data_IF_504257072073
#
_entry.id   IF_504257072073
#
_cell.length_a   1.000
_cell.length_b   1.000
_cell.length_c   1.000
_cell.angle_alpha   90.00
_cell.angle_beta   90.00
_cell.angle_gamma   90.00
#
_symmetry.space_group_name_H-M   'P 1'
#
loop_
_entity.id
_entity.type
_entity.pdbx_description
1 polymer ?
#
# COMPACT_ATOMS: atom_id res chain seq x y z
N UNK A 1 -18.59 -15.94 4.26
CA UNK A 1 -18.36 -15.59 5.32
C UNK A 1 -19.17 -14.32 5.38
N UNK A 2 -20.12 -14.12 6.48
CA UNK A 2 -21.22 -13.12 6.72
C UNK A 2 -20.43 -11.77 6.65
N UNK A 3 -21.06 -10.71 6.56
CA UNK A 3 -20.01 -9.36 6.29
C UNK A 3 -20.39 -9.08 8.07
N UNK A 4 -21.13 -9.20 9.26
CA UNK A 4 -21.06 -9.43 10.52
C UNK A 4 -20.18 -10.23 11.18
N UNK A 5 -19.33 -11.64 10.70
CA UNK A 5 -18.33 -12.04 10.96
C UNK A 5 -16.92 -11.61 10.65
N UNK A 6 -17.30 -10.81 9.29
CA UNK A 6 -15.77 -9.99 9.07
C UNK A 6 -15.46 -9.12 9.45
N UNK A 7 -16.81 -8.05 9.59
CA UNK A 7 -16.53 -7.04 11.30
C UNK A 7 -16.38 -7.44 12.10
N UNK A 8 -16.94 -8.78 12.85
CA UNK A 8 -16.28 -8.98 14.12
C UNK A 8 -14.65 -9.24 14.59
N UNK A 9 -14.35 -9.90 13.09
CA UNK A 9 -13.08 -10.64 13.24
C UNK A 9 -12.17 -9.33 13.20
N UNK A 10 -12.37 -8.11 12.21
CA UNK A 10 -11.49 -7.10 12.23
C UNK A 10 -11.67 -5.94 13.53
N UNK A 11 -12.60 -5.83 14.30
CA UNK A 11 -12.76 -5.33 15.56
C UNK A 11 -11.60 -5.10 16.38
N UNK A 12 -11.48 -6.57 17.28
CA UNK A 12 -9.83 -6.23 17.58
C UNK A 12 -8.42 -5.83 16.97
N UNK A 13 -8.40 -6.34 15.71
CA UNK A 13 -6.80 -5.67 15.19
C UNK A 13 -7.62 -4.00 14.74
N UNK A 14 -8.68 -3.55 14.87
CA UNK A 14 -9.30 -2.04 15.03
C UNK A 14 -8.81 -1.12 16.24
N UNK A 15 -8.93 -2.20 17.27
CA UNK A 15 -8.90 -1.42 18.49
C UNK A 15 -7.14 -1.53 18.86
N UNK A 16 -6.51 -2.65 18.12
CA UNK A 16 -5.19 -2.59 18.76
C UNK A 16 -4.32 -1.75 17.70
N UNK A 17 -4.84 -1.18 16.26
CA UNK A 17 -4.49 -0.10 15.47
C UNK A 17 -4.49 1.05 16.17
N UNK A 18 -5.95 1.53 16.30
CA UNK A 18 -5.88 2.69 17.25
C UNK A 18 -5.46 3.01 18.58
N UNK A 19 -4.99 1.84 19.43
CA UNK A 19 -4.23 1.99 20.72
C UNK A 19 -2.65 2.18 20.69
N UNK A 20 -2.28 1.64 19.05
CA UNK A 20 -0.78 1.45 18.93
C UNK A 20 0.49 2.56 19.53
N UNK A 21 0.91 1.80 20.10
CA UNK A 21 2.27 2.76 20.92
C UNK A 21 3.18 3.85 20.17
N UNK A 22 2.86 3.24 18.61
CA UNK A 22 3.67 4.24 17.77
C UNK A 22 2.88 5.92 17.64
N UNK A 23 1.83 6.06 18.11
CA UNK A 23 1.11 7.20 18.14
C UNK A 23 1.42 8.10 19.03
N UNK A 24 1.98 7.47 20.78
CA UNK A 24 2.62 8.10 21.42
C UNK A 24 4.29 8.31 21.39
N UNK A 25 4.67 8.42 20.28
CA UNK A 25 6.08 7.75 20.03
C UNK A 25 6.25 9.16 18.88
N UNK A 26 5.05 10.04 18.26
CA UNK A 26 5.22 10.49 17.25
C UNK A 26 5.28 12.30 17.79
N UNK A 27 6.62 12.65 18.89
CA UNK A 27 5.71 13.97 19.19
C UNK A 27 6.85 15.09 18.98
N UNK A 28 7.72 14.75 17.41
CA UNK A 28 8.39 15.81 17.00
C UNK A 28 8.30 15.38 15.26
N UNK A 29 8.65 16.60 14.86
CA UNK A 29 9.39 16.60 13.04
C UNK A 29 9.99 15.33 12.88
N UNK A 30 11.11 15.79 13.70
CA UNK A 30 12.06 14.36 13.36
C UNK A 30 11.32 12.25 13.46
N UNK A 31 10.75 12.64 14.81
CA UNK A 31 9.19 10.80 14.52
C UNK A 31 8.33 10.55 13.67
N UNK A 32 8.21 12.34 12.94
CA UNK A 32 7.13 12.56 12.15
C UNK A 32 7.98 11.97 10.39
N UNK A 33 9.44 12.47 10.18
CA UNK A 33 10.22 12.40 9.39
C UNK A 33 10.55 10.63 9.02
N UNK A 34 10.98 10.05 10.11
CA UNK A 34 11.45 8.79 10.58
C UNK A 34 10.16 7.82 9.72
N UNK A 35 8.89 7.90 10.23
CA UNK A 35 7.40 7.26 10.20
C UNK A 35 7.08 7.20 8.94
N UNK A 36 7.44 8.71 7.91
CA UNK A 36 7.29 8.67 7.11
C UNK A 36 7.96 7.90 6.00
N UNK A 37 8.90 8.14 6.18
CA UNK A 37 10.43 7.39 5.19
C UNK A 37 10.04 5.66 5.57
N UNK A 38 9.61 5.07 6.07
CA UNK A 38 9.20 3.46 6.44
C UNK A 38 7.06 3.59 5.85
N UNK A 39 6.47 4.59 6.36
CA UNK A 39 5.25 4.55 5.76
C UNK A 39 4.73 4.46 4.20
N UNK A 40 5.48 5.27 3.76
CA UNK A 40 5.64 5.56 2.08
C UNK A 40 5.39 4.28 1.40
N UNK A 41 5.82 3.30 1.54
CA UNK A 41 6.10 2.15 1.01
C UNK A 41 4.83 1.19 1.03
N UNK A 42 4.02 1.69 2.20
CA UNK A 42 2.53 1.43 2.71
C UNK A 42 1.41 1.92 1.72
N UNK A 43 1.79 3.29 1.56
CA UNK A 43 1.06 4.05 0.78
C UNK A 43 0.99 3.51 -0.79
N UNK A 44 2.15 3.31 -0.99
CA UNK A 44 2.60 2.66 -2.75
C UNK A 44 2.06 1.53 -2.75
N UNK A 45 1.70 0.59 -1.77
CA UNK A 45 1.29 -0.65 -1.84
C UNK A 45 -0.28 -0.52 -1.66
N UNK A 46 -1.02 0.43 -1.34
CA UNK A 46 -2.36 0.23 -1.57
C UNK A 46 -2.93 0.51 -2.81
N UNK A 47 -1.88 1.52 -3.42
CA UNK A 47 -2.99 1.13 -4.77
C UNK A 47 -2.47 0.69 -5.79
N UNK A 48 -1.56 -0.32 -5.63
CA UNK A 48 -0.83 -1.17 -5.94
C UNK A 48 -2.61 -2.72 -5.84
N UNK A 49 -2.56 -2.71 -4.48
CA UNK A 49 -3.73 -3.52 -4.11
C UNK A 49 -5.10 -3.10 -4.90
N UNK A 50 -5.40 -1.26 -4.55
CA UNK A 50 -6.28 -1.21 -4.90
C UNK A 50 -6.41 -1.58 -6.79
N UNK A 51 -5.28 -1.40 -7.34
CA UNK A 51 -4.95 -1.90 -8.90
C UNK A 51 -5.30 -3.26 -9.30
N UNK A 52 -4.64 -4.01 -8.19
CA UNK A 52 -5.09 -5.86 -8.50
C UNK A 52 -7.18 -5.65 -8.34
N UNK A 53 -7.38 -4.96 -7.40
CA UNK A 53 -8.95 -5.06 -7.06
C UNK A 53 -9.87 -4.62 -8.23
N UNK A 54 -9.20 -3.42 -8.66
CA UNK A 54 -9.68 -3.01 -9.87
C UNK A 54 -9.51 -3.90 -11.07
N UNK A 55 -8.63 -4.19 -11.82
CA UNK A 55 -8.75 -5.32 -12.09
C UNK A 55 -9.12 -6.73 -12.17
N UNK A 56 -9.38 -7.47 -10.84
CA UNK A 56 -10.45 -8.55 -10.31
C UNK A 56 -11.91 -8.32 -10.63
N UNK A 57 -12.32 -6.78 -10.11
CA UNK A 57 -13.56 -6.86 -10.24
C UNK A 57 -14.48 -5.80 -11.10
N UNK A 58 -13.81 -5.15 -11.51
CA UNK A 58 -14.03 -4.82 -12.51
C UNK A 58 -13.85 -4.96 -14.21
N UNK A 59 -13.80 -4.58 -15.23
CA UNK A 59 -13.18 -4.45 -16.40
C UNK A 59 -12.16 -3.67 -17.04
N UNK A 60 -10.48 -3.96 -16.76
CA UNK A 60 -9.71 -2.96 -17.43
C UNK A 60 -9.11 -4.04 -18.51
N UNK A 61 -9.44 -5.18 -19.07
CA UNK A 61 -9.18 -5.49 -20.42
C UNK A 61 -9.80 -5.23 -21.68
N UNK A 62 -9.57 -5.32 -23.17
CA UNK A 62 -9.72 -5.14 -24.03
C UNK A 62 -10.56 -6.72 -24.79
N UNK A 63 -11.29 -6.69 -25.50
CA UNK A 63 -12.53 -5.92 -25.49
C UNK A 63 -13.32 -5.77 -24.24
N UNK A 64 -13.80 -4.72 -23.89
CA UNK A 64 -14.29 -4.32 -22.94
C UNK A 64 -15.67 -4.97 -22.52
N UNK A 65 -16.14 -5.36 -21.45
CA UNK A 65 -17.94 -6.00 -21.04
C UNK A 65 -17.91 -5.57 -19.83
N UNK A 66 -19.17 -5.43 -19.48
CA UNK A 66 -19.75 -4.89 -18.12
C UNK A 66 -19.48 -6.02 -16.92
N UNK A 67 -18.96 -5.43 -16.31
CA UNK A 67 -18.66 -6.19 -14.52
C UNK A 67 -20.05 -6.75 -14.24
N UNK A 68 -20.16 -8.54 -13.68
CA UNK A 68 -20.99 -8.74 -13.07
C UNK A 68 -21.32 -8.14 -11.86
N UNK A 69 -21.25 -7.30 -11.23
CA UNK A 69 -21.10 -6.45 -10.32
C UNK A 69 -21.15 -4.87 -10.66
N UNK A 70 -22.08 -4.12 -11.12
CA UNK A 70 -21.90 -3.25 -11.13
C UNK A 70 -21.45 -2.16 -10.32
N UNK A 71 -22.38 -2.22 -8.81
CA UNK A 71 -22.18 -1.66 -7.38
C UNK A 71 -20.94 -1.91 -7.13
N UNK A 72 -20.18 -2.74 -7.12
CA UNK A 72 -18.82 -3.17 -6.68
C UNK A 72 -17.99 -2.60 -7.48
N UNK A 73 -17.80 -2.55 -8.82
CA UNK A 73 -17.33 -1.89 -9.63
C UNK A 73 -17.41 -0.40 -9.87
N UNK A 74 -18.11 0.23 -9.64
CA UNK A 74 -18.56 1.37 -8.97
C UNK A 74 -18.21 2.34 -7.99
N UNK A 75 -17.97 1.45 -6.95
CA UNK A 75 -17.14 1.38 -6.03
C UNK A 75 -15.62 1.31 -5.85
N UNK A 76 -15.22 0.55 -6.50
CA UNK A 76 -13.46 0.80 -6.80
C UNK A 76 -13.18 1.81 -7.10
N UNK A 77 -14.32 1.31 -9.07
CA UNK A 77 -13.91 3.14 -9.22
C UNK A 77 -13.82 4.31 -8.63
N UNK A 78 -14.74 4.71 -8.05
CA UNK A 78 -14.51 5.84 -6.88
C UNK A 78 -13.59 6.07 -6.19
N UNK A 79 -12.84 4.65 -5.46
CA UNK A 79 -11.69 5.11 -4.94
C UNK A 79 -10.34 5.12 -5.53
N UNK A 80 -10.90 4.72 -6.93
CA UNK A 80 -9.44 4.53 -7.78
C UNK A 80 -8.88 6.29 -8.39
N UNK A 81 -10.42 6.54 -8.44
CA UNK A 81 -10.68 8.10 -8.85
C UNK A 81 -10.06 9.22 -7.72
N UNK A 82 -9.92 8.81 -6.73
CA UNK A 82 -9.62 9.70 -5.54
C UNK A 82 -8.18 9.76 -5.23
N UNK A 83 -7.78 7.84 -5.39
CA UNK A 83 -6.47 7.77 -4.94
C UNK A 83 -5.40 8.53 -6.20
N UNK A 84 -5.83 8.26 -7.20
CA UNK A 84 -4.61 8.00 -8.16
C UNK A 84 -4.99 9.24 -9.03
N UNK A 85 -6.12 10.37 -8.75
CA UNK A 85 -6.06 11.72 -9.45
C UNK A 85 -6.87 12.60 -8.83
N UNK A 86 -6.87 12.57 -7.15
CA UNK A 86 -7.71 13.88 -6.70
C UNK A 86 -6.96 15.06 -6.85
N UNK A 87 -7.57 15.83 -6.22
CA UNK A 87 -6.76 17.33 -6.71
C UNK A 87 -6.21 17.37 -4.90
N UNK A 88 -4.82 18.33 -4.92
CA UNK A 88 -4.12 19.01 -4.34
C UNK A 88 -5.27 20.43 -3.92
N UNK A 89 -4.33 20.66 -2.81
CA UNK A 89 -4.95 21.80 -2.15
C UNK A 89 -4.99 23.20 -3.26
N UNK A 90 -4.24 23.08 -4.23
CA UNK A 90 -3.93 24.13 -5.35
C UNK A 90 -5.07 23.22 -6.47
N UNK A 91 -5.70 22.84 -6.55
CA UNK A 91 -6.10 22.21 -7.32
C UNK A 91 -6.19 21.28 -8.84
N UNK A 92 -5.04 20.89 -8.73
CA UNK A 92 -3.90 20.21 -9.47
C UNK A 92 -4.03 18.82 -9.39
N UNK A 93 -4.22 17.86 -10.42
CA UNK A 93 -5.16 16.17 -9.86
C UNK A 93 -3.27 15.74 -9.51
N UNK A 94 -3.32 15.06 -8.59
CA UNK A 94 -1.96 14.29 -8.12
C UNK A 94 -2.77 12.75 -7.65
N UNK A 95 -2.54 12.18 -7.72
CA UNK A 95 -2.23 10.88 -6.81
C UNK A 95 -2.00 10.86 -5.36
N UNK A 96 -2.87 10.01 -3.99
CA UNK A 96 -2.20 10.28 -3.19
C UNK A 96 -0.73 10.20 -2.81
N UNK A 97 -0.46 9.17 -3.47
CA UNK A 97 1.13 8.72 -3.35
C UNK A 97 2.28 10.35 -3.93
N UNK A 98 2.04 10.75 -4.40
CA UNK A 98 2.99 11.71 -5.06
C UNK A 98 2.33 13.60 -3.52
N UNK A 99 0.94 13.62 -3.64
CA UNK A 99 1.13 14.05 -2.54
C UNK A 99 1.54 13.68 -1.31
N UNK A 100 1.44 12.42 -0.72
CA UNK A 100 2.70 11.93 0.19
C UNK A 100 3.69 12.39 0.08
N UNK A 101 4.33 12.45 -1.10
CA UNK A 101 6.05 12.71 -1.32
C UNK A 101 5.99 14.23 -1.19
N UNK A 102 5.33 14.40 -1.59
CA UNK A 102 5.06 16.36 -1.41
C UNK A 102 5.08 16.93 -0.11
N UNK A 103 4.31 16.36 0.96
CA UNK A 103 4.58 16.29 2.11
C UNK A 103 5.76 15.69 3.01
N UNK A 104 6.45 14.89 2.66
CA UNK A 104 7.37 14.59 3.06
C UNK A 104 8.54 15.54 2.68
N UNK A 105 8.51 15.98 1.35
CA UNK A 105 9.43 17.19 1.08
C UNK A 105 9.42 17.95 2.28
N UNK A 106 7.85 18.60 2.36
CA UNK A 106 7.85 20.02 3.44
C UNK A 106 8.66 19.44 4.63
N UNK A 107 8.50 18.00 5.05
CA UNK A 107 9.21 17.94 6.93
C UNK A 107 10.76 17.64 6.25
N UNK A 108 11.13 17.93 5.15
CA UNK A 108 12.68 17.58 4.82
C UNK A 108 12.72 16.06 5.01
N UNK A 109 11.89 14.87 4.71
CA UNK A 109 11.71 13.24 4.75
C UNK A 109 13.09 13.25 3.54
N UNK A 110 13.56 11.86 3.65
CA UNK A 110 13.97 11.58 2.29
C UNK A 110 13.54 10.77 1.53
N UNK A 111 12.94 11.58 0.45
CA UNK A 111 12.10 10.29 -0.65
C UNK A 111 12.87 9.93 -1.82
N UNK A 112 14.14 10.33 -1.72
CA UNK A 112 15.36 9.33 -2.59
C UNK A 112 14.99 8.19 -2.80
N UNK A 113 15.22 7.55 -1.56
CA UNK A 113 15.15 6.05 -1.49
C UNK A 113 14.19 5.12 -1.99
N UNK A 114 12.39 5.72 -1.83
CA UNK A 114 11.84 4.82 -2.35
C UNK A 114 11.31 5.50 -3.78
N UNK A 115 11.85 6.43 -4.39
CA UNK A 115 11.64 6.66 -5.33
C UNK A 115 13.00 5.89 -6.58
N UNK A 116 14.29 5.74 -5.93
CA UNK A 116 15.15 4.63 -6.32
C UNK A 116 14.30 3.23 -6.48
N UNK A 117 13.98 2.90 -5.02
CA UNK A 117 13.37 1.33 -5.26
C UNK A 117 12.41 1.76 -6.02
N UNK A 118 11.14 2.19 -6.27
CA UNK A 118 10.01 2.55 -7.35
C UNK A 118 10.56 2.44 -8.63
N UNK A 119 10.95 3.14 -8.80
CA UNK A 119 11.82 3.20 -10.10
C UNK A 119 12.20 2.33 -10.97
N UNK A 120 12.83 1.33 -10.04
CA UNK A 120 13.43 0.31 -10.50
C UNK A 120 12.85 -0.93 -10.61
N UNK A 121 11.66 -1.10 -10.46
CA UNK A 121 9.87 -2.05 -10.76
C UNK A 121 9.90 -2.16 -12.28
N UNK A 122 10.48 -3.67 -12.51
CA UNK A 122 10.09 -3.71 -13.91
C UNK A 122 8.51 -4.64 -13.96
N UNK A 123 8.37 -5.69 -14.05
CA UNK A 123 7.46 -6.18 -14.32
C UNK A 123 7.39 -6.95 -12.78
N UNK A 124 6.11 -7.37 -12.41
CA UNK A 124 5.44 -8.49 -11.58
C UNK A 124 6.12 -9.79 -11.28
N UNK A 125 6.89 -9.58 -12.15
CA UNK A 125 8.00 -11.15 -12.50
C UNK A 125 9.35 -11.05 -11.61
N UNK A 126 9.65 -10.08 -11.94
CA UNK A 126 11.28 -9.75 -11.37
C UNK A 126 11.18 -8.85 -9.91
N UNK A 127 9.55 -8.17 -9.57
CA UNK A 127 9.92 -7.70 -8.50
C UNK A 127 10.30 -8.16 -6.97
N UNK A 128 9.54 -9.43 -6.94
CA UNK A 128 10.34 -10.09 -6.08
C UNK A 128 11.63 -9.79 -5.90
N UNK A 129 12.75 -10.41 -6.60
CA UNK A 129 13.99 -10.22 -7.07
C UNK A 129 14.47 -9.02 -6.30
N UNK A 130 13.96 -7.98 -6.96
CA UNK A 130 14.28 -6.70 -6.69
C UNK A 130 13.94 -5.85 -5.60
N UNK A 131 12.80 -6.52 -4.73
CA UNK A 131 12.88 -5.95 -3.20
C UNK A 131 13.60 -6.75 -2.40
N UNK A 132 14.47 -8.07 -2.74
CA UNK A 132 15.56 -8.86 -1.94
C UNK A 132 16.67 -7.89 -2.44
N UNK A 133 16.73 -7.54 -3.18
CA UNK A 133 18.22 -6.76 -3.28
C UNK A 133 17.88 -5.30 -2.75
N UNK A 134 16.98 -4.43 -2.65
CA UNK A 134 17.18 -3.36 -2.23
C UNK A 134 17.14 -2.74 -1.44
N UNK A 135 18.22 -2.01 -0.46
CA UNK A 135 18.09 -1.52 0.64
C UNK A 135 16.94 -1.34 1.32
N UNK A 136 16.35 -1.88 1.88
CA UNK A 136 15.13 -2.08 2.57
C UNK A 136 15.28 -2.67 3.83
N UNK A 137 14.73 -1.26 5.21
CA UNK A 137 14.25 -2.35 6.41
C UNK A 137 13.52 -3.36 6.08
N UNK A 138 13.22 -4.14 7.55
CA UNK A 138 12.12 -5.15 7.84
C UNK A 138 10.87 -5.17 7.34
N UNK A 139 10.62 -3.73 7.98
CA UNK A 139 8.88 -3.29 7.55
C UNK A 139 8.73 -2.93 6.40
N UNK A 140 9.69 -2.22 5.82
CA UNK A 140 9.60 -1.78 4.24
C UNK A 140 9.65 -3.10 3.28
N UNK A 141 10.35 -4.19 3.74
CA UNK A 141 10.27 -5.57 3.39
C UNK A 141 8.84 -6.20 3.47
N UNK A 142 8.29 -5.81 4.62
CA UNK A 142 6.97 -6.75 4.75
C UNK A 142 6.03 -5.60 3.98
N UNK A 143 5.68 -4.47 4.01
CA UNK A 143 4.87 -3.81 3.25
C UNK A 143 4.82 -4.21 1.74
N UNK A 144 6.41 -4.22 0.37
CA UNK A 144 6.29 -4.05 -0.18
C UNK A 144 6.03 -6.11 -0.92
N UNK A 145 6.34 -6.87 0.22
CA UNK A 145 5.89 -8.34 0.30
C UNK A 145 4.39 -8.22 0.19
N UNK A 146 3.90 -7.88 1.38
CA UNK A 146 2.22 -8.00 1.69
C UNK A 146 1.47 -7.84 -0.35
N UNK A 147 2.03 -6.68 -0.70
CA UNK A 147 1.53 -6.44 -2.44
C UNK A 147 1.28 -7.76 -3.01
N UNK A 148 2.63 -8.04 -3.25
CA UNK A 148 2.66 -9.96 -3.91
C UNK A 148 2.30 -10.68 -3.74
N UNK A 149 1.61 -11.11 -2.28
CA UNK A 149 0.88 -11.96 -1.95
C UNK A 149 -0.62 -11.83 -2.33
N UNK A 150 -1.26 -10.19 -2.01
CA UNK A 150 -2.51 -10.02 -3.04
C UNK A 150 -2.58 -9.62 -4.34
N UNK A 151 -1.29 -9.45 -5.31
CA UNK A 151 -1.60 -9.31 -6.79
C UNK A 151 -1.56 -10.49 -7.43
N UNK A 152 -0.48 -11.58 -6.88
CA UNK A 152 -0.13 -12.52 -7.39
C UNK A 152 -0.99 -14.11 -7.08
N UNK A 153 -1.74 -14.87 -8.08
CA UNK A 153 -2.10 -16.04 -7.82
C UNK A 153 -1.12 -16.98 -7.11
N UNK A 154 -1.38 -17.64 -6.12
CA UNK A 154 -0.68 -18.46 -5.19
C UNK A 154 0.27 -19.49 -5.89
N UNK A 155 0.30 -19.97 -6.73
CA UNK A 155 0.07 -21.12 -8.06
C UNK A 155 1.68 -20.19 -8.63
N UNK A 156 2.19 -19.03 -8.75
CA UNK A 156 3.03 -18.02 -9.53
C UNK A 156 4.37 -18.51 -8.71
N UNK A 157 4.45 -17.76 -7.17
CA UNK A 157 5.67 -17.29 -6.22
C UNK A 157 5.76 -18.07 -4.80
N UNK A 158 6.80 -18.63 -4.56
CA UNK A 158 7.68 -18.91 -3.74
C UNK A 158 7.82 -17.75 -2.98
N UNK A 159 7.50 -16.75 -2.24
CA UNK A 159 7.69 -16.04 -1.37
C UNK A 159 7.80 -16.31 0.17
N UNK A 160 9.13 -16.20 0.72
CA UNK A 160 9.57 -16.66 1.94
C UNK A 160 8.29 -16.52 2.85
N UNK A 161 7.80 -16.95 3.79
CA UNK A 161 6.85 -16.40 4.91
C UNK A 161 7.34 -15.48 5.60
N UNK A 162 6.45 -14.61 5.92
CA UNK A 162 6.90 -13.86 7.41
C UNK A 162 7.28 -14.43 8.40
N UNK A 163 8.94 -13.84 8.48
CA UNK A 163 9.17 -14.18 9.62
C UNK A 163 8.38 -13.44 10.95
N UNK A 164 7.88 -14.47 12.14
CA UNK A 164 7.74 -14.00 13.27
C UNK A 164 8.31 -12.90 13.87
N UNK A 165 6.93 -11.74 14.25
CA UNK A 165 7.71 -11.01 15.16
C UNK A 165 8.53 -11.58 16.46
N UNK A 166 9.40 -11.60 16.66
CA UNK A 166 10.06 -12.24 17.58
C UNK A 166 9.56 -10.96 18.88
N UNK A 167 8.50 -11.48 19.88
CA UNK A 167 8.58 -10.70 20.85
C UNK A 167 9.74 -10.91 21.89
N UNK A 168 10.20 -9.21 21.97
CA UNK A 168 11.05 -9.26 23.25
C UNK A 168 10.80 -9.43 24.49
N UNK A 169 10.82 -10.67 24.91
CA UNK A 169 10.51 -11.29 26.56
C UNK A 169 11.34 -9.61 27.59
#
# INVERSE_FOLDING_TARGET
MSIENLEHSLKEVREQLKNHELYAQLDSVEDIRTFMESHVYAVWDFMSLLKALQRELTCTDLPWKPASDTTVARFINEIVLEEESDFNEEGVAKSHFEMYLDAMEEVNANTSKVKGVIGNFGNLEAIAGQIKKADLNLAERNFLASLLRSSIPENRISLPRPLPLEGKN
#
